data_IF_956199621733
#
_entry.id   IF_956199621733
#
_cell.length_a   1.000
_cell.length_b   1.000
_cell.length_c   1.000
_cell.angle_alpha   90.00
_cell.angle_beta   90.00
_cell.angle_gamma   90.00
#
_symmetry.space_group_name_H-M   'P 1'
#
loop_
_entity.id
_entity.type
_entity.pdbx_description
1 polymer ?
#
# COMPACT_ATOMS: atom_id res chain seq x y z
N UNK A 1 -28.07 9.23 30.38
CA UNK A 1 -27.15 8.64 29.71
C UNK A 1 -27.08 7.25 29.70
N UNK A 2 -27.95 6.55 28.60
CA UNK A 2 -27.82 5.15 28.94
C UNK A 2 -26.46 4.30 28.90
N UNK A 3 -26.05 3.49 29.73
CA UNK A 3 -24.83 2.40 29.36
C UNK A 3 -24.59 2.52 28.65
N UNK A 4 -25.81 2.02 27.42
CA UNK A 4 -25.85 1.33 26.31
C UNK A 4 -24.60 2.46 24.90
N UNK A 5 -25.50 3.50 25.28
CA UNK A 5 -24.78 4.86 24.30
C UNK A 5 -23.21 4.68 24.77
N UNK A 6 -23.18 5.09 25.82
CA UNK A 6 -21.17 5.03 26.00
C UNK A 6 -20.70 3.45 25.44
N UNK A 7 -21.43 2.49 25.61
CA UNK A 7 -20.29 1.68 24.87
C UNK A 7 -20.89 1.63 22.84
N UNK A 8 -21.52 2.05 22.39
CA UNK A 8 -21.44 1.88 21.41
C UNK A 8 -20.53 3.39 20.84
N UNK A 9 -20.82 4.21 21.68
CA UNK A 9 -19.86 5.79 21.30
C UNK A 9 -18.03 4.96 21.53
N UNK A 10 -17.80 4.57 22.32
CA UNK A 10 -16.41 4.07 22.77
C UNK A 10 -16.02 3.00 21.35
N UNK A 11 -16.70 2.06 20.81
CA UNK A 11 -16.57 0.85 19.65
C UNK A 11 -16.22 1.76 18.76
N UNK A 12 -17.46 2.58 18.18
CA UNK A 12 -16.79 3.43 16.86
C UNK A 12 -16.30 4.04 17.13
N UNK A 13 -15.08 4.85 18.07
CA UNK A 13 -14.53 5.49 18.41
C UNK A 13 -13.20 4.53 17.96
N UNK A 14 -13.19 3.31 18.56
CA UNK A 14 -12.43 2.60 18.18
C UNK A 14 -12.18 1.79 16.85
N UNK A 15 -12.98 1.52 16.18
CA UNK A 15 -13.29 1.21 14.76
C UNK A 15 -13.05 2.87 13.87
N UNK A 16 -13.09 3.60 14.33
CA UNK A 16 -12.47 4.98 13.75
C UNK A 16 -11.28 4.89 13.54
N UNK A 17 -10.74 5.16 14.36
CA UNK A 17 -9.02 4.79 14.97
C UNK A 17 -8.48 3.83 14.49
N UNK A 18 -8.81 2.53 14.14
CA UNK A 18 -8.44 1.93 13.36
C UNK A 18 -8.56 1.56 11.73
N UNK A 19 -9.69 2.49 11.59
CA UNK A 19 -10.17 2.31 9.91
C UNK A 19 -8.92 3.52 9.67
N UNK A 20 -8.61 4.66 10.15
CA UNK A 20 -7.67 5.63 10.17
C UNK A 20 -6.34 4.89 10.06
N UNK A 21 -5.79 4.46 11.36
CA UNK A 21 -4.30 3.79 11.44
C UNK A 21 -4.73 2.93 9.85
N UNK A 22 -5.36 1.92 9.67
CA UNK A 22 -5.57 1.50 8.06
C UNK A 22 -4.93 1.76 7.06
N UNK A 23 -5.94 3.13 6.49
CA UNK A 23 -6.02 3.49 5.80
C UNK A 23 -4.76 4.73 5.72
N UNK A 24 -4.00 5.01 6.97
CA UNK A 24 -2.46 5.90 6.86
C UNK A 24 -1.59 4.49 6.41
N UNK A 25 -1.44 3.77 6.66
CA UNK A 25 -0.40 2.43 6.42
C UNK A 25 -0.88 2.21 5.24
N UNK A 26 -1.74 2.04 4.68
CA UNK A 26 -1.84 1.65 3.04
C UNK A 26 -1.42 3.18 2.10
N UNK A 27 -1.84 4.03 2.56
CA UNK A 27 -1.28 5.29 1.94
C UNK A 27 0.21 5.31 1.78
N UNK A 28 0.43 4.91 2.94
CA UNK A 28 2.33 4.77 3.20
C UNK A 28 2.98 4.17 2.39
N UNK A 29 2.11 3.11 2.88
CA UNK A 29 2.86 1.55 1.15
C UNK A 29 2.89 2.26 -0.31
N UNK A 30 1.81 3.07 -0.32
CA UNK A 30 1.29 3.18 -1.86
C UNK A 30 2.62 4.21 -2.36
N UNK A 31 2.60 5.66 -1.91
CA UNK A 31 3.63 6.18 -1.92
C UNK A 31 4.87 5.89 -1.93
N UNK A 32 5.75 4.60 -0.57
CA UNK A 32 6.89 4.14 -0.88
C UNK A 32 7.05 3.10 -2.22
N UNK A 33 5.87 2.42 -2.83
CA UNK A 33 5.80 1.18 -3.47
C UNK A 33 6.55 2.13 -5.04
N UNK A 34 4.98 3.04 -5.08
CA UNK A 34 5.56 3.98 -5.64
C UNK A 34 6.83 4.80 -6.52
N UNK A 35 7.54 5.42 -5.88
CA UNK A 35 8.93 5.50 -4.95
C UNK A 35 9.73 4.44 -5.52
N UNK A 36 9.39 3.25 -5.31
CA UNK A 36 10.52 1.93 -5.38
C UNK A 36 10.23 1.80 -6.98
N UNK A 37 8.94 1.44 -7.54
CA UNK A 37 8.79 1.19 -8.67
C UNK A 37 9.36 2.35 -10.00
N UNK A 38 8.76 3.48 -9.72
CA UNK A 38 9.66 4.20 -10.72
C UNK A 38 11.52 4.43 -10.49
N UNK A 39 12.18 4.34 -9.34
CA UNK A 39 13.42 4.23 -9.62
C UNK A 39 13.75 3.32 -10.46
N UNK A 40 12.79 1.79 -10.08
CA UNK A 40 13.50 0.89 -10.87
C UNK A 40 13.05 0.92 -12.56
N UNK A 41 12.01 1.61 -12.80
CA UNK A 41 11.69 1.97 -14.26
C UNK A 41 12.73 2.75 -14.80
N UNK A 42 13.25 4.21 -14.03
CA UNK A 42 14.16 4.72 -14.92
C UNK A 42 15.57 4.14 -14.93
N UNK A 43 15.55 3.42 -13.87
CA UNK A 43 17.47 2.42 -14.12
C UNK A 43 16.95 1.41 -15.12
N UNK A 44 15.88 0.75 -15.54
CA UNK A 44 15.90 -0.08 -16.71
C UNK A 44 15.44 0.59 -18.08
N UNK A 45 15.07 1.99 -18.22
CA UNK A 45 15.13 2.54 -19.19
C UNK A 45 16.33 3.20 -19.68
N UNK A 46 17.45 3.21 -18.71
CA UNK A 46 18.73 3.74 -18.97
C UNK A 46 19.49 2.77 -19.34
N UNK A 47 19.15 1.54 -19.35
CA UNK A 47 19.94 0.24 -19.38
C UNK A 47 19.24 -0.23 -21.43
N UNK A 48 18.17 0.55 -21.75
CA UNK A 48 17.46 -0.24 -23.04
C UNK A 48 16.48 -1.27 -22.80
N UNK A 49 16.15 -1.59 -21.48
CA UNK A 49 15.19 -2.57 -21.18
C UNK A 49 13.62 -2.49 -21.46
N UNK A 50 13.29 -3.10 -21.80
CA UNK A 50 11.55 -3.16 -22.04
C UNK A 50 11.09 -2.40 -20.10
N UNK A 51 10.38 -1.15 -20.35
CA UNK A 51 9.27 -0.92 -19.42
C UNK A 51 8.02 -0.76 -19.53
N UNK A 52 7.75 -1.92 -18.36
CA UNK A 52 6.08 -1.62 -18.90
C UNK A 52 5.48 -0.38 -18.70
N UNK A 53 4.13 -0.41 -19.35
CA UNK A 53 3.35 0.44 -19.14
C UNK A 53 2.20 0.33 -17.71
N UNK A 54 2.06 2.04 -17.25
CA UNK A 54 1.11 1.56 -16.42
C UNK A 54 0.32 1.49 -16.23
N UNK A 55 -0.51 0.19 -15.80
CA UNK A 55 -1.87 -0.23 -16.48
C UNK A 55 -2.69 0.31 -15.18
N UNK A 56 -2.28 -0.15 -13.80
CA UNK A 56 -3.47 0.50 -12.55
C UNK A 56 -2.63 2.02 -12.31
N UNK A 57 -3.04 2.90 -12.98
CA UNK A 57 -2.31 3.93 -12.11
C UNK A 57 -3.24 4.94 -11.99
N UNK A 58 -3.18 6.04 -11.49
CA UNK A 58 -4.11 7.11 -10.75
C UNK A 58 -4.92 6.65 -9.57
N UNK A 59 -5.98 6.70 -9.45
CA UNK A 59 -7.00 6.69 -8.55
C UNK A 59 -7.24 5.37 -8.69
N UNK A 60 -7.10 4.35 -9.34
CA UNK A 60 -7.42 3.03 -9.53
C UNK A 60 -6.31 2.17 -8.61
N UNK A 61 -5.03 2.42 -8.84
CA UNK A 61 -3.76 2.02 -8.29
C UNK A 61 -3.54 2.33 -6.58
N UNK A 62 -3.93 3.96 -6.83
CA UNK A 62 -4.04 3.69 -4.69
C UNK A 62 -5.02 3.08 -4.44
N UNK A 63 -6.25 2.80 -4.92
CA UNK A 63 -7.56 2.19 -4.46
C UNK A 63 -7.09 1.23 -3.81
N UNK A 64 -6.30 0.15 -4.90
CA UNK A 64 -5.85 -1.27 -4.81
C UNK A 64 -4.74 -1.21 -3.60
N UNK A 65 -3.81 -0.30 -3.55
CA UNK A 65 -2.49 -0.35 -2.67
C UNK A 65 -3.34 0.13 -1.39
N UNK A 66 -3.68 0.62 -1.22
CA UNK A 66 -4.41 1.51 0.31
C UNK A 66 -5.14 -0.24 0.67
N UNK A 67 -5.91 -0.73 -0.10
CA UNK A 67 -7.47 -1.62 0.25
C UNK A 67 -6.58 -2.92 0.52
N UNK A 68 -5.43 -3.38 -0.15
CA UNK A 68 -4.63 -4.45 -0.14
C UNK A 68 -3.48 -4.70 0.10
N UNK A 69 -2.71 -3.46 0.42
CA UNK A 69 -1.44 -3.04 1.02
C UNK A 69 -0.66 -4.50 2.08
N UNK A 70 -1.69 -5.29 3.11
CA UNK A 70 -1.03 -6.34 3.86
C UNK A 70 -0.84 -7.44 2.98
N UNK A 71 -1.70 -7.53 2.19
CA UNK A 71 -1.27 -9.05 1.20
C UNK A 71 -0.50 -8.84 0.13
N UNK A 72 0.06 -7.23 -0.47
CA UNK A 72 1.06 -7.44 -1.29
C UNK A 72 2.41 -7.02 -0.29
N UNK A 73 2.21 -6.35 0.58
CA UNK A 73 3.42 -6.53 1.69
C UNK A 73 4.13 -7.74 2.30
N UNK A 74 3.02 -8.55 2.59
CA UNK A 74 3.07 -9.94 3.29
C UNK A 74 3.77 -11.06 1.98
N UNK A 75 2.91 -10.99 0.91
CA UNK A 75 3.17 -11.52 -0.40
C UNK A 75 4.75 -11.02 -0.69
N UNK A 76 5.05 -9.72 -0.99
CA UNK A 76 7.09 -9.60 -1.26
C UNK A 76 7.72 -9.85 -0.35
N UNK A 77 7.73 -9.26 1.08
CA UNK A 77 8.63 -10.11 2.07
C UNK A 77 8.43 -11.54 2.31
N UNK A 78 7.46 -12.52 2.31
CA UNK A 78 7.79 -14.11 1.88
C UNK A 78 8.48 -13.88 0.87
N UNK A 79 8.49 -13.33 -0.64
CA UNK A 79 9.11 -14.06 -1.59
C UNK A 79 10.27 -13.40 -1.74
N UNK A 80 10.73 -12.17 -1.18
CA UNK A 80 11.97 -11.25 -1.59
C UNK A 80 12.22 -10.44 -0.61
N UNK A 81 11.95 -10.65 0.61
CA UNK A 81 12.52 -10.42 2.00
C UNK A 81 12.28 -8.54 2.28
N UNK A 82 11.62 -8.07 1.03
CA UNK A 82 11.19 -6.38 1.31
C UNK A 82 9.51 -6.67 1.02
N UNK A 83 9.14 -5.37 1.45
CA UNK A 83 7.33 -5.14 1.28
C UNK A 83 7.71 -4.82 -0.08
N UNK A 84 8.59 -3.62 -0.52
CA UNK A 84 8.22 -2.97 -1.94
C UNK A 84 9.36 -3.78 -3.07
N UNK A 85 9.00 -4.97 -3.19
CA UNK A 85 10.34 -5.66 -3.98
C UNK A 85 9.97 -5.60 -5.86
N UNK A 86 10.15 -4.70 -6.49
CA UNK A 86 10.62 -4.57 -7.67
C UNK A 86 10.76 -5.33 -8.59
N UNK A 87 10.86 -5.41 -10.08
CA UNK A 87 12.05 -6.05 -10.60
C UNK A 87 13.63 -6.01 -10.44
N UNK A 88 13.69 -5.08 -10.09
CA UNK A 88 14.92 -4.80 -10.43
C UNK A 88 15.42 -5.67 -8.77
N UNK A 89 15.01 -5.78 -7.90
CA UNK A 89 15.26 -6.29 -7.02
C UNK A 89 15.74 -8.43 -6.91
N UNK A 90 16.06 -8.46 -8.06
CA UNK A 90 16.30 -10.05 -8.52
C UNK A 90 17.60 -10.11 -9.73
#
# INVERSE_FOLDING_TARGET
MDRRDSTVRKASLALLVLALAYLGLGLGFHIRWKGAQEACREARQARGEFVEPEVFGGALGLAFDVTWWPVYAWANVYHFGTPFATPCDH
#
